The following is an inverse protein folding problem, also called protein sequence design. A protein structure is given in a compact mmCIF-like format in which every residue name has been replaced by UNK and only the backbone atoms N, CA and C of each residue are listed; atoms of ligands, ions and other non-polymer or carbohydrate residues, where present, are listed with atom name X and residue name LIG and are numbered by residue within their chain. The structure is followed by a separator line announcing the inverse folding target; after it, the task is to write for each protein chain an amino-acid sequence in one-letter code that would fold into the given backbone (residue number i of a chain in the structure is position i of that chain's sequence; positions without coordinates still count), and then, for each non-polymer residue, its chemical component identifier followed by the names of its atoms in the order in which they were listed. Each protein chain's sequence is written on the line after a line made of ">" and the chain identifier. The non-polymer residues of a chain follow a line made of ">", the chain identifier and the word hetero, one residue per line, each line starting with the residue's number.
data_IF_080544425546
#
_entry.id   IF_080544425546
#
_cell.length_a   1.000
_cell.length_b   1.000
_cell.length_c   1.000
_cell.angle_alpha   90.00
_cell.angle_beta   90.00
_cell.angle_gamma   90.00
#
_symmetry.space_group_name_H-M   'P 1'
#
loop_
_entity.id
_entity.type
_entity.pdbx_description
1 polymer ?
#
# COMPACT_ATOMS: atom_id res chain seq x y z
N UNK A 1 20.27 -3.16 -1.86
CA UNK A 1 19.33 -2.25 -2.15
C UNK A 1 19.67 -1.80 -3.81
N UNK A 2 18.86 -1.15 -4.34
CA UNK A 2 18.71 -0.50 -5.78
C UNK A 2 18.85 0.73 -5.71
N UNK A 3 19.64 1.09 -4.72
CA UNK A 3 20.32 2.88 -4.60
C UNK A 3 19.47 3.64 -3.63
N UNK A 4 17.79 3.34 -3.23
CA UNK A 4 17.05 4.71 -2.49
C UNK A 4 17.17 4.37 -1.34
N UNK A 5 17.04 5.80 -0.80
CA UNK A 5 16.84 5.61 0.86
C UNK A 5 15.75 4.97 1.57
N UNK A 6 15.72 5.36 3.10
CA UNK A 6 14.56 5.06 3.64
C UNK A 6 13.06 5.72 3.65
N UNK A 7 13.85 7.27 3.82
CA UNK A 7 12.86 8.16 3.10
C UNK A 7 11.64 8.21 2.14
N UNK A 8 12.44 7.34 1.15
CA UNK A 8 12.06 6.86 0.25
C UNK A 8 11.06 6.14 -0.49
N UNK A 9 11.19 5.07 0.69
CA UNK A 9 10.40 3.74 0.67
C UNK A 9 9.55 3.97 1.52
N UNK A 10 9.47 4.74 2.89
CA UNK A 10 9.01 4.49 3.99
C UNK A 10 7.51 4.52 3.99
N UNK A 11 7.30 5.68 3.18
CA UNK A 11 5.58 5.80 2.72
C UNK A 11 4.66 4.43 2.35
N UNK A 12 5.69 3.77 1.46
CA UNK A 12 4.82 3.00 0.80
C UNK A 12 4.31 1.71 1.44
N UNK A 13 5.09 1.48 2.95
CA UNK A 13 5.41 0.41 3.53
C UNK A 13 3.87 0.07 4.72
N UNK A 14 3.01 0.30 3.40
CA UNK A 14 1.38 -0.17 4.37
C UNK A 14 1.19 -1.56 5.08
N UNK A 15 2.09 -2.35 4.86
CA UNK A 15 2.47 -3.71 5.27
C UNK A 15 2.89 -3.99 6.67
N UNK A 16 3.16 -3.16 6.96
CA UNK A 16 3.78 -2.87 8.26
C UNK A 16 2.68 -2.70 9.11
N UNK A 17 1.35 -2.30 9.05
CA UNK A 17 0.30 -2.37 9.51
C UNK A 17 -1.08 -3.38 9.21
N UNK A 18 -1.16 -3.68 7.82
CA UNK A 18 -1.91 -4.96 7.30
C UNK A 18 -1.43 -5.98 7.13
N UNK A 19 -0.48 -6.11 7.21
CA UNK A 19 0.33 -7.75 6.46
C UNK A 19 0.26 -7.90 5.04
N UNK A 20 0.68 -8.91 4.37
CA UNK A 20 1.03 -9.37 2.85
C UNK A 20 -0.38 -9.16 2.64
N UNK A 21 -0.61 -8.10 1.31
CA UNK A 21 -2.42 -8.37 0.55
C UNK A 21 -1.40 -8.91 -0.57
N UNK A 22 -0.53 -9.35 -1.00
CA UNK A 22 0.06 -10.17 -2.44
C UNK A 22 -0.10 -9.43 -3.38
N UNK A 23 -1.14 -9.63 -4.73
CA UNK A 23 -1.04 -8.50 -6.00
C UNK A 23 -1.59 -7.15 -5.52
N UNK A 24 -2.20 -6.80 -4.23
CA UNK A 24 -2.84 -5.48 -4.00
C UNK A 24 -1.69 -4.92 -3.33
N UNK A 25 -0.80 -5.19 -2.92
CA UNK A 25 0.55 -4.50 -2.09
C UNK A 25 0.83 -3.99 -2.73
N UNK A 26 1.71 -3.58 -3.76
CA UNK A 26 1.77 -2.69 -4.68
C UNK A 26 0.74 -0.97 -4.46
N UNK A 27 -0.34 -1.65 -5.07
CA UNK A 27 -0.97 -1.26 -5.22
C UNK A 27 -1.56 -0.48 -3.89
N UNK A 28 -1.65 -0.47 -3.02
CA UNK A 28 -1.47 -0.05 -1.14
C UNK A 28 -0.64 0.79 -1.26
N UNK A 29 0.72 0.11 -1.47
CA UNK A 29 1.81 1.42 -1.33
C UNK A 29 2.05 2.47 -2.29
N UNK A 30 1.13 2.12 -3.45
CA UNK A 30 1.12 3.59 -4.59
C UNK A 30 0.13 4.09 -4.12
N UNK A 31 -0.91 4.05 -3.79
CA UNK A 31 -2.31 4.88 -3.27
C UNK A 31 -1.80 5.54 -1.84
N UNK A 32 -1.02 5.20 -1.27
CA UNK A 32 -0.85 5.85 0.08
C UNK A 32 0.29 6.60 -0.15
N UNK A 33 1.49 6.79 -1.32
CA UNK A 33 2.27 7.38 -1.70
C UNK A 33 1.44 8.58 -2.24
N UNK A 34 0.14 8.32 -3.23
CA UNK A 34 -0.33 9.22 -3.80
C UNK A 34 -1.34 10.59 -2.83
N UNK A 35 -1.52 10.19 -1.94
CA UNK A 35 -2.40 10.68 -0.39
C UNK A 35 -1.46 11.79 -0.01
N UNK A 36 -0.27 11.33 -0.19
CA UNK A 36 0.89 12.33 0.29
C UNK A 36 1.61 13.17 -0.41
N UNK A 37 1.54 13.05 -1.87
CA UNK A 37 2.48 13.23 -3.21
C UNK A 37 2.35 14.72 -3.52
N UNK A 38 3.13 15.48 -4.10
CA UNK A 38 2.95 16.82 -4.75
C UNK A 38 2.85 16.97 -6.03
N UNK A 39 2.13 18.00 -7.10
CA UNK A 39 2.57 17.79 -8.15
C UNK A 39 3.99 17.92 -8.66
N UNK A 40 4.36 17.55 -10.19
CA UNK A 40 5.81 17.45 -10.52
C UNK A 40 6.81 16.41 -9.70
N UNK A 41 6.15 15.48 -8.64
CA UNK A 41 6.93 14.58 -8.19
C UNK A 41 6.80 13.03 -8.72
N UNK A 42 8.15 12.40 -8.81
CA UNK A 42 8.08 11.56 -9.48
C UNK A 42 7.88 10.00 -9.05
N UNK A 43 7.38 8.90 -8.93
CA UNK A 43 6.96 7.84 -8.48
C UNK A 43 7.31 6.27 -9.34
N UNK A 44 8.41 5.74 -8.75
CA UNK A 44 9.13 4.67 -8.97
C UNK A 44 7.88 3.60 -8.67
N UNK A 45 7.20 2.59 -8.93
CA UNK A 45 6.51 1.48 -8.69
C UNK A 45 7.02 -0.18 -9.25
N UNK A 46 7.84 -0.63 -8.62
CA UNK A 46 7.70 -2.26 -8.69
C UNK A 46 7.26 -2.86 -8.32
N UNK A 47 6.10 -3.90 -8.77
CA UNK A 47 5.42 -5.43 -8.43
C UNK A 47 6.48 -6.03 -8.23
N UNK A 48 6.15 -7.56 -7.95
CA UNK A 48 6.93 -8.89 -7.70
C UNK A 48 5.29 -9.81 -7.47
N UNK A 49 5.72 -10.70 -8.69
CA UNK A 49 4.93 -12.13 -9.00
C UNK A 49 5.67 -13.68 -8.63
N UNK A 50 5.49 -14.19 -7.73
CA UNK A 50 6.31 -15.23 -7.31
C UNK A 50 6.33 -16.75 -8.91
N UNK A 51 7.30 -16.70 -9.20
CA UNK A 51 7.54 -18.13 -10.49
C UNK A 51 8.42 -17.56 -11.17
N UNK A 52 8.91 -16.72 -11.61
CA UNK A 52 9.10 -15.36 -11.17
C UNK A 52 8.66 -14.04 -12.52
N UNK A 53 8.02 -12.75 -12.55
CA UNK A 53 7.76 -11.98 -13.12
C UNK A 53 7.47 -10.66 -11.95
N UNK A 54 8.23 -9.34 -12.58
CA UNK A 54 8.18 -7.77 -12.11
C UNK A 54 7.57 -6.91 -13.19
N UNK A 55 6.51 -6.15 -12.74
CA UNK A 55 6.37 -5.08 -13.40
C UNK A 55 6.42 -3.59 -12.58
N UNK A 56 7.41 -3.05 -13.48
CA UNK A 56 7.97 -1.61 -13.21
C UNK A 56 7.29 -0.48 -13.82
N UNK A 57 6.58 0.44 -12.78
CA UNK A 57 5.97 1.66 -13.66
C UNK A 57 6.31 3.03 -13.17
N UNK A 58 6.46 3.93 -14.11
CA UNK A 58 7.10 5.62 -13.55
C UNK A 58 5.83 6.45 -13.68
N UNK A 59 5.79 7.27 -12.81
CA UNK A 59 4.63 8.13 -12.67
C UNK A 59 5.30 9.16 -12.75
N UNK A 60 4.85 10.66 -12.98
CA UNK A 60 4.62 11.56 -12.80
C UNK A 60 3.51 12.63 -12.63
N UNK A 61 3.12 12.74 -10.96
CA UNK A 61 2.18 13.12 -10.34
C UNK A 61 1.42 14.53 -11.14
N UNK A 62 0.17 14.66 -11.33
CA UNK A 62 -0.36 15.90 -12.01
C UNK A 62 -0.84 16.56 -10.88
N UNK A 63 -0.99 18.22 -11.17
CA UNK A 63 -1.76 18.95 -10.45
C UNK A 63 -3.51 18.46 -9.68
N UNK A 64 -3.88 17.59 -10.77
CA UNK A 64 -5.00 16.80 -10.27
C UNK A 64 -4.93 15.86 -8.99
N UNK A 65 -4.01 15.61 -8.34
CA UNK A 65 -3.96 15.15 -7.05
C UNK A 65 -4.64 15.50 -6.21
N UNK A 66 -4.56 17.32 -6.32
CA UNK A 66 -5.21 17.87 -5.16
C UNK A 66 -7.25 16.72 -5.51
N UNK A 67 -7.77 16.74 -6.34
CA UNK A 67 -9.16 16.31 -6.27
C UNK A 67 -9.23 15.44 -6.09
N UNK A 68 -7.80 14.21 -6.09
CA UNK A 68 -7.70 12.85 -5.35
C UNK A 68 -8.22 13.06 -3.50
N UNK A 69 -6.84 14.35 -3.15
CA UNK A 69 -6.78 13.74 -1.87
C UNK A 69 -8.00 15.15 -1.38
N UNK A 70 -9.01 15.65 -2.47
CA UNK A 70 -10.16 15.54 -1.21
C UNK A 70 -10.60 14.63 -1.51
N UNK A 71 -11.09 13.55 -1.44
CA UNK A 71 -11.51 12.22 -0.58
C UNK A 71 -11.48 12.58 0.39
N UNK A 72 -12.53 11.89 1.70
CA UNK A 72 -12.06 12.78 3.13
C UNK A 72 -11.46 11.00 3.51
N UNK A 73 -11.68 10.04 2.86
CA UNK A 73 -11.12 8.86 3.60
C UNK A 73 -9.68 8.41 2.78
N UNK A 74 -8.62 8.33 3.59
CA UNK A 74 -7.28 7.51 3.41
C UNK A 74 -7.37 6.44 3.79
N UNK A 75 -6.37 5.79 3.45
CA UNK A 75 -5.52 4.76 3.53
C UNK A 75 -5.61 4.48 5.73
N UNK A 76 -5.01 5.55 6.13
CA UNK A 76 -5.04 5.34 7.29
C UNK A 76 -6.38 5.39 8.46
N UNK A 77 -7.74 5.93 7.67
CA UNK A 77 -8.71 5.79 8.04
C UNK A 77 -9.49 4.90 8.04
N UNK A 78 -8.98 3.56 6.89
CA UNK A 78 -9.41 2.10 7.08
C UNK A 78 -8.70 1.20 8.06
N UNK A 79 -7.16 1.88 8.29
CA UNK A 79 -6.56 0.81 8.98
C UNK A 79 -6.84 1.27 9.91
N UNK A 80 -7.15 2.52 10.82
CA UNK A 80 -8.06 2.66 11.77
C UNK A 80 -9.30 2.00 12.22
N UNK A 81 -9.90 1.45 11.30
CA UNK A 81 -11.53 0.95 11.26
C UNK A 81 -10.98 -0.39 11.36
N UNK A 82 -10.70 -1.05 12.35
CA UNK A 82 -10.04 -2.18 12.71
C UNK A 82 -10.50 -3.01 13.96
N UNK A 83 -11.07 -4.07 13.84
CA UNK A 83 -11.23 -4.51 14.92
C UNK A 83 -10.52 -6.11 15.49
N UNK A 84 -9.64 -5.93 16.36
CA UNK A 84 -8.97 -6.62 17.00
C UNK A 84 -9.63 -8.16 17.58
N UNK A 85 -8.79 -9.04 16.74
CA UNK A 85 -9.75 -10.79 17.26
C UNK A 85 -8.82 -11.36 17.72
N UNK A 86 -9.01 -12.50 18.65
CA UNK A 86 -8.32 -13.51 19.29
C UNK A 86 -8.18 -15.03 18.22
N UNK A 87 -6.82 -15.52 18.46
CA UNK A 87 -6.93 -16.85 17.38
C UNK A 87 -7.89 -17.80 17.40
N UNK A 88 -8.17 -17.93 18.29
CA UNK A 88 -9.30 -18.86 17.97
C UNK A 88 -10.92 -18.32 16.83
N UNK A 89 -11.30 -16.91 17.34
CA UNK A 89 -12.08 -16.25 16.29
C UNK A 89 -11.11 -16.27 15.29
N UNK A 90 -9.85 -16.29 14.76
CA UNK A 90 -9.23 -15.81 13.64
C UNK A 90 -9.31 -16.88 12.68
N UNK A 91 -9.01 -18.38 13.55
CA UNK A 91 -8.96 -19.58 12.97
C UNK A 91 -10.53 -20.58 12.35
N UNK A 92 -11.35 -19.33 13.44
CA UNK A 92 -12.88 -20.31 13.06
C UNK A 92 -12.83 -19.10 11.48
N UNK A 93 -12.53 -18.06 11.86
CA UNK A 93 -13.24 -17.12 10.29
C UNK A 93 -11.88 -17.73 8.80
N UNK A 94 -10.92 -18.09 9.49
CA UNK A 94 -10.26 -18.42 8.19
C UNK A 94 -10.36 -20.49 7.54
N UNK A 95 -11.65 -20.85 8.54
CA UNK A 95 -11.73 -22.10 8.41
C UNK A 95 -10.53 -22.80 9.03
N UNK A 96 -9.44 -22.58 9.74
CA UNK A 96 -8.84 -23.58 10.11
C UNK A 96 -8.90 -24.84 10.94
N UNK A 97 -9.57 -24.49 11.74
CA UNK A 97 -10.66 -25.85 12.54
C UNK A 97 -11.02 -26.83 11.81
N UNK A 98 -10.57 -28.34 12.20
CA UNK A 98 -11.51 -29.02 12.13
C UNK A 98 -12.56 -29.73 12.65
#
# INVERSE_FOLDING_TARGET
>A
AVGFTKEQVELSLVCRHIGNTYSASSMLGLNRILEKASSGERILMTSYGSGAGSDSFSFVVTDKIEELQSYPFDIEYYIKRTKDIDYGLYARYKGLLK
#
